data_IF_248536498853
#
_entry.id   IF_248536498853
#
_cell.length_a   1.000
_cell.length_b   1.000
_cell.length_c   1.000
_cell.angle_alpha   90.00
_cell.angle_beta   90.00
_cell.angle_gamma   90.00
#
_symmetry.space_group_name_H-M   'P 1'
#
loop_
_entity.id
_entity.type
_entity.pdbx_description
1 polymer ?
#
# COMPACT_ATOMS: atom_id res chain seq x y z
N UNK A 1 -8.01 -16.66 32.90
CA UNK A 1 -8.86 -15.74 33.27
C UNK A 1 -7.21 -14.36 33.43
N UNK A 2 -5.66 -15.01 33.39
CA UNK A 2 -5.03 -13.93 33.50
C UNK A 2 -4.25 -13.52 32.27
N UNK A 3 -4.58 -14.03 31.06
CA UNK A 3 -4.60 -13.39 29.64
C UNK A 3 -5.19 -12.07 29.47
N UNK A 4 -6.82 -12.29 29.31
CA UNK A 4 -7.50 -11.41 28.99
C UNK A 4 -7.45 -10.30 29.93
N UNK A 5 -6.72 -10.20 31.41
CA UNK A 5 -6.37 -9.02 32.17
C UNK A 5 -5.12 -8.39 31.30
N UNK A 6 -4.26 -9.22 31.14
CA UNK A 6 -2.81 -8.47 30.68
C UNK A 6 -3.20 -7.83 29.42
N UNK A 7 -3.93 -8.60 28.32
CA UNK A 7 -4.25 -7.96 27.39
C UNK A 7 -5.35 -6.62 27.44
N UNK A 8 -6.21 -6.50 28.37
CA UNK A 8 -6.77 -5.47 27.98
C UNK A 8 -6.43 -4.12 28.99
N UNK A 9 -4.80 -4.68 30.02
CA UNK A 9 -3.95 -3.74 30.06
C UNK A 9 -3.13 -2.82 28.82
N UNK A 10 -2.87 -3.49 28.48
CA UNK A 10 -2.14 -3.54 27.18
C UNK A 10 -2.76 -2.39 26.42
N UNK A 11 -4.33 -2.72 25.89
CA UNK A 11 -4.91 -1.68 25.26
C UNK A 11 -5.53 -0.54 25.69
N UNK A 12 -5.44 -0.69 27.18
CA UNK A 12 -5.63 1.18 27.93
C UNK A 12 -4.41 1.71 27.98
N UNK A 13 -3.23 0.82 27.55
CA UNK A 13 -1.92 1.55 27.33
C UNK A 13 -1.10 2.26 25.78
N UNK A 14 -2.91 2.22 24.96
CA UNK A 14 -2.38 2.41 23.73
C UNK A 14 -2.84 3.92 23.46
N UNK A 15 -2.43 4.78 22.83
CA UNK A 15 -2.70 6.37 22.74
C UNK A 15 -3.56 6.41 22.18
N UNK A 16 -3.38 5.33 20.90
CA UNK A 16 -4.58 5.15 19.64
C UNK A 16 -5.75 4.24 19.78
N UNK A 17 -7.06 5.26 19.21
CA UNK A 17 -8.17 4.07 19.33
C UNK A 17 -7.68 2.60 18.77
N UNK A 18 -8.40 1.42 19.95
CA UNK A 18 -7.77 0.01 20.04
C UNK A 18 -9.28 -0.45 20.63
N UNK A 19 -9.90 -1.56 20.16
CA UNK A 19 -10.98 -2.47 20.62
C UNK A 19 -10.45 -3.74 20.43
N UNK A 20 -10.96 -4.60 21.47
CA UNK A 20 -11.14 -6.29 21.39
C UNK A 20 -12.38 -6.67 21.01
N UNK A 21 -12.11 -7.86 20.12
CA UNK A 21 -13.75 -8.52 19.42
C UNK A 21 -13.53 -9.96 19.68
N UNK A 22 -14.48 -10.48 19.95
CA UNK A 22 -14.47 -11.89 20.14
C UNK A 22 -16.14 -12.25 19.97
N UNK A 23 -15.94 -13.43 19.04
CA UNK A 23 -17.13 -13.70 18.69
C UNK A 23 -17.96 -12.54 18.01
N UNK A 24 -17.45 -11.69 17.08
CA UNK A 24 -17.76 -10.39 16.30
C UNK A 24 -18.34 -9.24 17.31
N UNK A 25 -18.45 -9.42 18.76
CA UNK A 25 -18.63 -8.54 19.84
C UNK A 25 -17.70 -8.07 20.24
N UNK A 26 -17.50 -6.50 20.50
CA UNK A 26 -16.54 -5.90 21.40
C UNK A 26 -16.48 -6.11 22.31
N UNK A 27 -16.18 -6.64 23.13
CA UNK A 27 -15.81 -7.03 24.65
C UNK A 27 -14.42 -6.18 25.37
N UNK A 28 -13.49 -5.23 25.10
CA UNK A 28 -13.08 -4.37 25.65
C UNK A 28 -12.13 -3.18 24.59
N UNK A 29 -12.43 -1.97 24.87
CA UNK A 29 -11.87 -1.07 24.10
C UNK A 29 -11.36 0.17 25.11
N UNK A 30 -10.22 0.73 25.19
CA UNK A 30 -9.58 1.47 25.11
C UNK A 30 -9.85 2.85 25.21
N UNK A 31 -9.70 4.28 25.83
CA UNK A 31 -10.32 5.68 26.52
C UNK A 31 -10.45 6.15 25.09
N UNK A 32 -9.50 6.05 24.31
CA UNK A 32 -9.19 6.28 23.01
C UNK A 32 -10.75 5.92 21.61
N UNK A 33 -10.73 4.79 21.80
CA UNK A 33 -11.54 3.74 20.81
C UNK A 33 -12.85 4.37 21.77
N UNK A 34 -13.44 4.67 22.87
CA UNK A 34 -14.51 5.37 23.46
C UNK A 34 -15.21 6.63 23.15
N UNK A 35 -14.18 7.34 22.88
CA UNK A 35 -14.13 8.65 22.00
C UNK A 35 -15.14 8.54 20.48
N UNK A 36 -15.05 7.15 19.70
CA UNK A 36 -15.50 7.04 18.71
C UNK A 36 -16.86 6.49 18.75
N UNK A 37 -17.75 6.88 19.59
CA UNK A 37 -18.82 6.26 19.81
C UNK A 37 -19.38 4.87 19.41
N UNK A 38 -18.25 4.11 20.06
CA UNK A 38 -18.33 2.53 20.40
C UNK A 38 -18.80 2.20 21.89
N UNK A 39 -19.45 1.39 21.92
CA UNK A 39 -19.58 0.62 22.69
C UNK A 39 -19.25 -0.57 22.85
N UNK A 40 -18.45 -1.26 24.36
CA UNK A 40 -18.65 -2.72 24.89
C UNK A 40 -19.78 -3.05 24.45
N UNK A 41 -20.46 -4.68 23.84
CA UNK A 41 -21.31 -5.43 23.68
C UNK A 41 -22.03 -4.89 22.30
N UNK A 42 -21.05 -3.78 21.67
CA UNK A 42 -21.60 -3.62 20.27
C UNK A 42 -21.18 -5.01 19.08
N UNK A 43 -22.34 -5.39 18.20
CA UNK A 43 -21.73 -6.21 16.79
C UNK A 43 -20.90 -5.63 15.89
N UNK A 44 -19.50 -5.92 15.49
CA UNK A 44 -18.52 -5.42 14.72
C UNK A 44 -19.33 -5.45 13.49
N UNK A 45 -20.08 -6.44 12.89
CA UNK A 45 -20.37 -6.73 11.64
C UNK A 45 -21.45 -5.55 11.18
N UNK A 46 -21.84 -4.98 11.66
CA UNK A 46 -23.14 -3.66 11.21
C UNK A 46 -21.81 -2.49 11.10
N UNK A 47 -20.46 -2.49 11.78
CA UNK A 47 -19.94 -1.55 11.45
C UNK A 47 -18.98 -1.19 10.46
N UNK A 48 -18.95 -2.74 9.81
CA UNK A 48 -17.52 -3.15 8.21
C UNK A 48 -18.72 -1.99 7.28
N UNK A 49 -17.74 -1.12 6.60
CA UNK A 49 -18.52 -0.42 5.27
C UNK A 49 -17.85 -1.31 4.43
N UNK A 50 -16.75 -1.72 4.19
CA UNK A 50 -16.33 -2.56 3.13
C UNK A 50 -15.45 -3.96 3.39
N UNK A 51 -14.92 -4.60 2.43
CA UNK A 51 -14.53 -6.02 2.38
C UNK A 51 -15.26 -6.90 3.86
N UNK A 52 -16.50 -6.90 4.15
CA UNK A 52 -16.91 -7.57 4.83
C UNK A 52 -16.68 -9.87 4.47
N UNK A 53 -16.67 -10.04 2.93
CA UNK A 53 -16.20 -11.31 2.57
C UNK A 53 -14.61 -11.39 2.80
N UNK A 54 -14.31 -10.56 2.58
CA UNK A 54 -12.47 -10.62 3.27
C UNK A 54 -12.31 -10.81 4.90
N UNK A 55 -13.18 -9.96 5.42
CA UNK A 55 -13.64 -10.11 7.30
C UNK A 55 -14.05 -11.54 7.37
N UNK A 56 -14.71 -11.89 6.90
CA UNK A 56 -15.65 -13.06 7.38
C UNK A 56 -14.33 -14.11 6.94
N UNK A 57 -13.32 -14.12 5.61
CA UNK A 57 -12.44 -15.12 5.38
C UNK A 57 -11.45 -14.93 6.58
N UNK A 58 -11.02 -14.17 7.32
CA UNK A 58 -9.88 -13.68 8.11
C UNK A 58 -9.45 -14.40 9.45
N UNK A 59 -8.82 -15.44 9.47
CA UNK A 59 -8.10 -16.40 10.18
C UNK A 59 -7.30 -16.29 10.74
N UNK A 60 -6.21 -15.42 10.34
CA UNK A 60 -4.92 -15.20 10.22
C UNK A 60 -4.67 -14.01 9.85
N UNK A 61 -3.21 -13.50 9.96
CA UNK A 61 -3.16 -12.52 9.82
C UNK A 61 -3.40 -10.45 10.35
N UNK A 62 -3.57 -10.09 8.86
CA UNK A 62 -3.88 -8.40 9.24
C UNK A 62 -4.65 -8.47 7.92
N UNK A 63 -5.88 -7.60 8.35
CA UNK A 63 -6.81 -6.78 6.87
C UNK A 63 -6.93 -5.52 7.17
N UNK A 64 -6.92 -4.74 6.27
CA UNK A 64 -7.09 -3.03 6.60
C UNK A 64 -8.89 -3.37 6.02
N UNK A 65 -9.61 -2.84 6.63
CA UNK A 65 -10.77 -2.22 5.82
C UNK A 65 -11.13 -1.18 6.33
N UNK A 66 -12.53 -0.67 5.83
CA UNK A 66 -13.41 0.33 6.81
C UNK A 66 -14.47 -0.04 7.27
N UNK A 67 -14.29 0.97 8.84
CA UNK A 67 -15.68 1.03 9.66
C UNK A 67 -16.48 2.18 9.44
N UNK A 68 -17.86 2.08 9.70
CA UNK A 68 -18.50 3.25 9.30
C UNK A 68 -19.16 3.31 10.67
N UNK A 69 -18.38 4.40 11.35
CA UNK A 69 -18.31 5.07 12.70
C UNK A 69 -18.95 6.05 13.00
N UNK A 70 -20.16 6.66 13.59
CA UNK A 70 -20.84 7.91 13.63
C UNK A 70 -21.08 8.33 12.38
N UNK A 71 -21.51 7.51 11.22
CA UNK A 71 -21.63 7.74 9.96
C UNK A 71 -20.75 8.30 9.16
N UNK A 72 -19.32 8.23 9.56
CA UNK A 72 -18.13 8.52 8.55
C UNK A 72 -17.12 7.23 8.56
N UNK A 73 -16.48 7.11 7.59
CA UNK A 73 -15.80 6.00 6.82
C UNK A 73 -14.63 6.37 7.75
N UNK A 74 -14.09 5.33 8.40
CA UNK A 74 -12.76 5.55 9.56
C UNK A 74 -12.23 4.24 8.67
N UNK A 75 -10.90 4.22 8.33
CA UNK A 75 -10.08 3.20 7.54
C UNK A 75 -9.32 2.38 9.35
N UNK A 76 -9.38 0.99 9.52
CA UNK A 76 -8.82 0.30 10.69
C UNK A 76 -8.17 -0.50 10.09
N UNK A 77 -7.22 -1.09 10.71
CA UNK A 77 -6.82 -2.53 10.66
C UNK A 77 -7.33 -3.59 11.27
N UNK A 78 -7.00 -4.94 11.37
CA UNK A 78 -7.90 -5.37 12.11
C UNK A 78 -6.51 -6.53 11.93
N UNK A 79 -6.65 -6.96 13.38
CA UNK A 79 -5.27 -8.35 13.70
C UNK A 79 -5.81 -9.49 14.22
N UNK A 80 -5.80 -10.59 12.99
CA UNK A 80 -6.26 -11.33 13.87
C UNK A 80 -5.29 -12.18 15.46
N UNK A 81 -5.86 -12.67 16.29
CA UNK A 81 -4.94 -13.23 17.44
C UNK A 81 -5.35 -14.36 18.30
N UNK A 82 -4.58 -15.55 18.80
CA UNK A 82 -5.68 -16.21 19.55
C UNK A 82 -7.01 -15.39 20.52
N UNK A 83 -7.90 -16.65 19.99
CA UNK A 83 -9.17 -15.73 21.28
C UNK A 83 -9.52 -14.79 20.59
N UNK A 84 -9.65 -13.83 19.55
CA UNK A 84 -10.23 -13.15 18.92
C UNK A 84 -9.49 -12.16 17.79
N UNK A 85 -10.00 -10.89 17.81
CA UNK A 85 -9.56 -9.97 16.85
C UNK A 85 -9.02 -8.37 17.29
N UNK A 86 -8.00 -8.17 17.31
CA UNK A 86 -8.10 -6.41 17.83
C UNK A 86 -8.30 -5.58 16.30
N UNK A 87 -8.91 -4.58 16.79
CA UNK A 87 -9.04 -3.82 15.72
C UNK A 87 -8.41 -2.18 16.16
N UNK A 88 -7.95 -1.51 15.29
CA UNK A 88 -7.26 -0.42 15.27
C UNK A 88 -7.56 0.67 14.57
N UNK A 89 -8.45 1.23 14.62
CA UNK A 89 -9.07 2.77 13.89
C UNK A 89 -8.35 3.78 13.73
N UNK A 90 -8.18 4.19 12.40
CA UNK A 90 -7.32 5.27 12.61
C UNK A 90 -8.25 6.47 13.02
N UNK A 91 -7.43 7.50 13.72
CA UNK A 91 -7.77 8.63 14.16
C UNK A 91 -7.42 9.67 13.64
N UNK A 92 -8.73 10.10 13.59
CA UNK A 92 -8.71 11.41 12.85
C UNK A 92 -8.14 12.90 13.35
N UNK A 93 -6.76 13.29 12.90
CA UNK A 93 -7.04 14.23 12.07
C UNK A 93 -5.86 14.09 10.96
N UNK A 94 -5.89 12.57 10.15
CA UNK A 94 -4.64 12.53 9.13
C UNK A 94 -4.79 13.00 8.31
N UNK A 95 -6.16 13.65 7.73
CA UNK A 95 -6.58 14.47 6.72
C UNK A 95 -5.87 15.71 6.87
N UNK A 96 -5.31 16.53 7.96
CA UNK A 96 -4.63 17.62 7.70
C UNK A 96 -3.24 17.70 7.87
N UNK A 97 -2.69 16.51 8.97
CA UNK A 97 -1.11 16.66 8.71
C UNK A 97 -1.22 15.86 7.54
N UNK A 98 -1.66 15.26 6.51
CA UNK A 98 -1.72 14.78 4.94
C UNK A 98 -1.80 15.48 3.87
N UNK A 99 -2.60 17.07 4.55
CA UNK A 99 -2.57 17.80 3.19
C UNK A 99 -1.80 18.97 3.85
N UNK A 100 -0.96 18.74 4.90
CA UNK A 100 0.24 20.12 4.93
C UNK A 100 1.19 18.83 4.52
N UNK A 101 1.51 17.96 4.52
CA UNK A 101 2.59 16.68 3.78
C UNK A 101 2.62 16.91 2.14
N UNK A 102 0.96 17.04 2.10
CA UNK A 102 1.02 17.36 0.23
C UNK A 102 1.63 18.38 -0.03
N UNK A 103 1.24 19.14 0.41
CA UNK A 103 2.00 20.64 0.39
C UNK A 103 2.96 20.98 0.55
N UNK A 104 3.87 20.27 1.05
CA UNK A 104 5.42 20.66 1.41
C UNK A 104 5.75 19.59 0.35
N UNK A 105 5.24 18.75 0.24
CA UNK A 105 5.92 18.14 -1.30
C UNK A 105 5.55 18.76 -2.71
N UNK A 106 4.38 19.35 -2.79
CA UNK A 106 4.43 20.37 -4.07
C UNK A 106 5.26 21.61 -4.11
N UNK A 107 5.64 22.18 -3.00
CA UNK A 107 6.81 22.97 -2.82
C UNK A 107 7.86 22.76 -3.02
N UNK A 108 7.70 21.43 -2.66
CA UNK A 108 9.74 20.65 -2.99
C UNK A 108 9.83 20.06 -4.51
N UNK A 109 9.15 19.78 -5.31
CA UNK A 109 8.78 19.39 -6.64
C UNK A 109 9.69 20.30 -7.09
N UNK A 110 9.10 21.32 -7.42
CA UNK A 110 9.83 22.53 -8.22
C UNK A 110 11.65 23.21 -8.07
N UNK A 111 12.20 23.07 -6.66
CA UNK A 111 13.32 23.30 -6.30
C UNK A 111 13.95 22.06 -6.92
N UNK A 112 13.83 20.91 -6.58
CA UNK A 112 14.25 19.54 -6.89
C UNK A 112 14.47 19.84 -8.91
N UNK A 113 13.34 19.86 -9.01
CA UNK A 113 13.42 20.00 -10.62
C UNK A 113 14.64 20.64 -11.43
N UNK A 114 14.42 21.68 -10.55
CA UNK A 114 15.30 22.63 -10.70
C UNK A 114 16.84 22.09 -10.95
N UNK A 115 17.03 21.62 -9.43
CA UNK A 115 18.15 21.05 -9.43
C UNK A 115 19.11 19.90 -10.05
N UNK A 116 17.58 19.16 -10.20
CA UNK A 116 17.89 18.13 -11.71
C UNK A 116 18.19 18.31 -12.70
N UNK A 117 17.37 19.27 -13.08
CA UNK A 117 17.89 20.22 -14.50
C UNK A 117 19.63 20.66 -14.30
N UNK A 118 19.99 21.21 -13.52
CA UNK A 118 21.20 21.40 -13.35
C UNK A 118 22.13 20.40 -13.33
N UNK A 119 21.46 19.87 -12.38
CA UNK A 119 22.58 18.29 -11.86
C UNK A 119 23.01 17.76 -13.40
N UNK A 120 21.81 17.32 -14.34
CA UNK A 120 21.82 16.98 -15.48
C UNK A 120 23.48 17.29 -16.19
N UNK A 121 23.76 19.12 -16.48
CA UNK A 121 24.68 19.33 -17.20
C UNK A 121 26.19 19.11 -16.73
N UNK A 122 25.80 18.87 -15.47
CA UNK A 122 26.86 18.67 -14.72
C UNK A 122 27.81 17.01 -14.70
N UNK A 123 26.76 16.38 -15.09
CA UNK A 123 26.83 14.88 -14.70
C UNK A 123 27.15 14.43 -16.13
N UNK A 124 26.80 15.25 -17.26
CA UNK A 124 27.51 15.24 -18.86
C UNK A 124 29.44 15.03 -18.69
N UNK A 125 29.97 15.66 -18.01
CA UNK A 125 31.52 15.54 -17.97
C UNK A 125 31.70 14.80 -16.36
N UNK A 126 30.63 13.77 -15.76
CA UNK A 126 31.06 13.29 -14.49
C UNK A 126 31.68 11.95 -14.60
N UNK A 127 32.12 11.62 -13.81
CA UNK A 127 32.28 9.76 -13.82
C UNK A 127 31.14 9.21 -13.68
N UNK A 128 30.39 8.47 -15.10
CA UNK A 128 29.47 7.44 -15.44
C UNK A 128 29.23 7.09 -13.84
N UNK A 129 29.80 6.43 -13.17
CA UNK A 129 29.17 5.69 -11.74
C UNK A 129 28.62 6.93 -10.87
N UNK A 130 29.34 7.88 -11.03
CA UNK A 130 29.18 9.31 -10.07
C UNK A 130 27.65 9.48 -10.45
N UNK A 131 27.56 9.49 -11.86
CA UNK A 131 26.18 9.45 -12.11
C UNK A 131 25.04 8.94 -12.24
N UNK A 132 25.47 7.50 -12.48
CA UNK A 132 24.30 6.44 -12.05
C UNK A 132 24.02 6.70 -11.07
N UNK A 133 24.85 6.66 -9.88
CA UNK A 133 23.87 6.91 -8.17
C UNK A 133 23.68 8.33 -8.36
N UNK A 134 23.99 9.41 -8.52
CA UNK A 134 23.21 10.85 -8.78
C UNK A 134 21.61 10.30 -9.28
N UNK A 135 21.83 10.51 -9.86
CA UNK A 135 20.15 10.20 -11.12
C UNK A 135 19.78 9.10 -9.85
N UNK A 136 20.23 8.00 -9.67
CA UNK A 136 18.94 7.19 -8.65
C UNK A 136 18.85 7.48 -7.58
N UNK A 137 19.90 8.49 -6.74
CA UNK A 137 19.02 9.36 -5.42
C UNK A 137 18.30 10.35 -5.81
N UNK A 138 18.36 10.89 -6.80
CA UNK A 138 16.79 12.08 -7.77
C UNK A 138 16.31 10.87 -7.90
N UNK A 139 16.24 10.10 -8.07
CA UNK A 139 14.88 8.84 -8.52
C UNK A 139 14.00 8.96 -7.63
N UNK A 140 15.12 8.38 -6.24
CA UNK A 140 14.48 8.32 -4.79
C UNK A 140 13.93 9.63 -4.43
N UNK A 141 14.47 10.59 -4.01
CA UNK A 141 13.83 11.75 -3.35
C UNK A 141 12.33 12.05 -4.47
N UNK A 142 12.48 11.79 -5.90
CA UNK A 142 10.92 11.72 -6.53
C UNK A 142 10.31 11.47 -5.76
N UNK A 143 10.46 9.76 -5.93
CA UNK A 143 9.81 8.92 -5.47
C UNK A 143 8.97 9.30 -3.78
N UNK A 144 9.53 9.80 -2.98
CA UNK A 144 9.33 10.02 -1.50
C UNK A 144 8.55 11.70 -1.49
N UNK A 145 8.77 12.47 -2.64
CA UNK A 145 7.71 13.52 -2.55
C UNK A 145 6.51 13.35 -3.78
N UNK A 146 6.62 12.18 -4.29
CA UNK A 146 5.58 11.96 -4.92
C UNK A 146 4.15 11.04 -4.09
N UNK A 147 5.00 10.31 -3.44
CA UNK A 147 4.25 9.16 -1.84
C UNK A 147 3.96 10.70 -1.08
N UNK A 148 4.45 11.06 -0.48
CA UNK A 148 3.89 12.46 0.04
C UNK A 148 2.82 13.27 -0.33
N UNK A 149 2.92 13.58 -1.49
CA UNK A 149 1.77 14.65 -1.99
C UNK A 149 0.52 13.59 -2.23
N UNK A 150 0.77 12.41 -3.14
CA UNK A 150 -0.17 11.64 -3.54
C UNK A 150 -0.77 11.05 -2.18
N UNK A 151 -0.41 10.62 -1.22
CA UNK A 151 -1.16 10.10 0.43
C UNK A 151 -2.31 11.13 0.89
N UNK A 152 -2.26 12.41 0.65
CA UNK A 152 -3.33 13.36 1.08
C UNK A 152 -4.32 12.76 -0.47
N UNK A 153 -3.84 13.08 -1.59
CA UNK A 153 -4.58 12.94 -2.90
C UNK A 153 -5.35 11.73 -3.01
N UNK A 154 -4.86 10.23 -2.19
CA UNK A 154 -5.44 9.20 -2.57
C UNK A 154 -6.42 8.79 -1.60
N UNK A 155 -6.11 9.64 -0.14
CA UNK A 155 -7.64 9.88 1.02
C UNK A 155 -8.20 10.52 0.69
N UNK A 156 -8.68 11.38 -0.44
CA UNK A 156 -9.88 12.29 -1.28
C UNK A 156 -10.22 10.94 -2.18
N UNK A 157 -11.56 10.04 -1.87
CA UNK A 157 -12.46 9.29 -3.10
C UNK A 157 -12.84 10.22 -4.05
N UNK A 158 -13.11 11.63 -4.14
CA UNK A 158 -13.56 12.10 -5.48
C UNK A 158 -12.28 12.79 -6.01
N UNK A 159 -11.16 12.48 -5.74
CA UNK A 159 -9.93 12.28 -6.71
C UNK A 159 -9.68 11.30 -7.69
N UNK A 160 -10.64 9.99 -7.31
CA UNK A 160 -10.40 9.31 -7.59
C UNK A 160 -10.72 9.18 -9.29
N UNK A 161 -9.94 8.84 -10.45
CA UNK A 161 -10.15 8.93 -11.52
C UNK A 161 -10.20 7.81 -12.18
N UNK A 162 -11.41 6.58 -12.49
CA UNK A 162 -11.66 5.64 -12.79
C UNK A 162 -11.81 5.34 -14.08
N UNK A 163 -11.39 4.81 -14.89
CA UNK A 163 -11.50 4.59 -16.23
C UNK A 163 -11.78 2.61 -16.21
N UNK A 164 -12.68 2.47 -17.38
CA UNK A 164 -13.06 1.29 -18.06
C UNK A 164 -11.78 0.38 -18.49
N UNK A 165 -11.06 -0.39 -17.63
CA UNK A 165 -9.90 -0.58 -18.37
C UNK A 165 -9.98 -2.50 -18.06
N UNK A 166 -9.42 -3.39 -19.53
CA UNK A 166 -9.05 -3.94 -19.03
C UNK A 166 -7.40 -4.39 -18.20
N UNK A 167 -7.95 -5.52 -17.32
CA UNK A 167 -7.11 -5.42 -15.85
C UNK A 167 -6.03 -6.54 -16.05
N UNK A 168 -6.67 -7.47 -16.88
CA UNK A 168 -5.05 -8.64 -16.93
C UNK A 168 -4.18 -8.47 -17.56
N UNK A 169 -4.05 -7.56 -18.92
CA UNK A 169 -3.22 -6.85 -19.95
C UNK A 169 -2.42 -6.02 -19.34
N UNK A 170 -3.23 -5.13 -18.23
CA UNK A 170 -2.86 -3.63 -17.79
C UNK A 170 -1.74 -4.36 -16.70
N UNK A 171 -2.16 -5.48 -16.06
CA UNK A 171 -0.95 -5.93 -15.07
C UNK A 171 0.05 -6.47 -15.86
N UNK A 172 -0.19 -7.66 -16.88
CA UNK A 172 0.53 -8.16 -17.65
C UNK A 172 1.70 -7.14 -18.09
N UNK A 173 1.33 -5.76 -18.43
CA UNK A 173 2.35 -4.95 -18.89
C UNK A 173 3.30 -3.98 -17.82
N UNK A 174 2.79 -3.94 -16.77
CA UNK A 174 3.17 -3.61 -15.33
C UNK A 174 4.04 -4.75 -14.64
N UNK A 175 4.08 -6.19 -14.90
CA UNK A 175 4.46 -6.52 -14.23
C UNK A 175 5.72 -7.32 -15.40
N UNK A 176 5.66 -7.61 -16.68
CA UNK A 176 6.59 -7.80 -17.84
C UNK A 176 7.81 -6.72 -17.32
N UNK A 177 7.67 -5.28 -17.45
CA UNK A 177 8.56 -4.46 -17.25
C UNK A 177 8.98 -4.27 -15.92
N UNK A 178 8.45 -4.52 -14.95
CA UNK A 178 9.04 -4.79 -13.36
C UNK A 178 10.11 -5.87 -13.92
N UNK A 179 9.63 -7.51 -13.94
CA UNK A 179 10.59 -8.35 -14.01
C UNK A 179 11.72 -7.84 -14.75
N UNK A 180 11.57 -7.63 -15.96
CA UNK A 180 12.88 -7.13 -16.73
C UNK A 180 13.52 -5.77 -15.34
N UNK A 181 13.52 -5.23 -14.97
CA UNK A 181 14.17 -4.70 -14.19
C UNK A 181 14.73 -5.42 -12.88
N UNK A 182 13.94 -5.95 -12.43
CA UNK A 182 14.39 -7.13 -11.04
C UNK A 182 15.30 -7.66 -11.60
N UNK A 183 15.09 -8.23 -12.47
CA UNK A 183 16.54 -9.21 -12.82
C UNK A 183 17.68 -9.38 -12.87
N UNK A 184 18.09 -8.05 -12.70
CA UNK A 184 19.20 -6.94 -12.26
C UNK A 184 19.76 -7.41 -11.06
N UNK A 185 18.76 -7.33 -10.14
CA UNK A 185 18.32 -7.75 -8.72
C UNK A 185 18.82 -8.84 -8.44
N UNK A 186 18.92 -10.19 -9.65
CA UNK A 186 18.71 -11.49 -9.02
C UNK A 186 17.47 -11.94 -8.59
N UNK A 187 16.00 -11.04 -8.97
CA UNK A 187 14.40 -11.88 -8.35
C UNK A 187 14.08 -11.31 -9.74
N UNK A 188 13.18 -12.57 -10.03
CA UNK A 188 12.17 -13.12 -10.80
C UNK A 188 10.93 -12.75 -10.09
N UNK A 189 9.88 -12.27 -11.21
CA UNK A 189 8.38 -12.12 -11.01
C UNK A 189 7.83 -13.36 -11.97
N UNK A 190 7.15 -14.37 -11.21
CA UNK A 190 6.57 -15.22 -11.79
C UNK A 190 5.16 -15.17 -11.48
N UNK A 191 4.66 -14.33 -12.55
CA UNK A 191 3.18 -13.83 -12.23
C UNK A 191 2.06 -15.24 -13.12
N UNK A 192 0.66 -15.09 -12.42
CA UNK A 192 0.03 -16.09 -12.89
C UNK A 192 -1.29 -15.35 -12.93
N UNK A 193 -1.30 -14.75 -14.19
CA UNK A 193 -2.77 -13.24 -14.62
C UNK A 193 -3.53 -14.90 -15.24
N UNK A 194 -5.35 -14.67 -15.25
CA UNK A 194 -6.14 -15.52 -16.01
C UNK A 194 -5.63 -14.71 -17.43
N UNK A 195 -5.89 -15.47 -18.19
CA UNK A 195 -5.90 -15.33 -19.44
C UNK A 195 -7.45 -14.47 -20.16
N UNK A 196 -8.28 -14.55 -19.33
CA UNK A 196 -9.55 -13.42 -20.02
C UNK A 196 -9.59 -12.67 -19.63
N UNK A 197 -10.36 -11.40 -20.20
CA UNK A 197 -10.36 -10.55 -20.67
C UNK A 197 -11.09 -9.93 -19.64
N UNK A 198 -10.64 -9.29 -18.08
CA UNK A 198 -11.55 -9.02 -17.16
C UNK A 198 -11.25 -7.11 -17.17
N UNK A 199 -12.93 -6.42 -17.71
CA UNK A 199 -13.10 -5.44 -17.55
C UNK A 199 -13.52 -4.97 -16.19
N UNK A 200 -13.03 -3.96 -15.71
CA UNK A 200 -13.63 -3.09 -14.41
C UNK A 200 -13.14 -1.42 -14.45
N UNK A 201 -13.66 -0.78 -13.55
CA UNK A 201 -13.79 0.67 -13.36
C UNK A 201 -12.21 1.16 -12.44
N UNK A 202 -11.40 1.24 -13.15
CA UNK A 202 -10.19 1.51 -12.12
C UNK A 202 -9.40 2.65 -12.45
N UNK A 203 -8.90 3.27 -11.43
CA UNK A 203 -7.81 4.47 -12.14
C UNK A 203 -6.33 3.89 -11.95
N UNK A 204 -5.86 3.96 -13.57
CA UNK A 204 -4.39 2.70 -14.16
C UNK A 204 -3.63 3.25 -12.80
N UNK A 205 -3.24 4.55 -12.82
CA UNK A 205 -2.13 5.40 -12.43
C UNK A 205 -2.02 4.99 -11.10
N UNK A 206 -3.06 4.65 -10.12
CA UNK A 206 -2.87 4.47 -8.54
C UNK A 206 -2.87 3.23 -8.24
N UNK A 207 -3.32 2.38 -9.77
CA UNK A 207 -3.13 1.02 -9.79
C UNK A 207 -1.68 0.64 -9.98
N UNK A 208 -1.27 0.80 -10.83
CA UNK A 208 -0.28 1.03 -11.54
C UNK A 208 1.14 1.08 -9.63
N UNK A 209 0.68 2.72 -9.64
CA UNK A 209 1.63 2.46 -8.29
C UNK A 209 1.52 1.36 -6.80
N UNK A 210 0.25 1.08 -6.44
CA UNK A 210 0.15 0.14 -5.38
C UNK A 210 0.61 -1.17 -6.27
N UNK A 211 0.90 -1.69 -7.30
CA UNK A 211 1.50 -3.11 -7.59
C UNK A 211 2.93 -2.66 -7.70
N UNK A 212 3.57 -1.46 -8.27
CA UNK A 212 5.30 -0.83 -8.06
C UNK A 212 5.40 -1.04 -6.47
N UNK A 213 4.81 -0.46 -5.66
CA UNK A 213 4.88 -0.57 -4.05
C UNK A 213 4.73 -1.95 -3.42
N UNK A 214 3.96 -2.57 -3.91
CA UNK A 214 4.21 -4.16 -3.38
C UNK A 214 5.02 -5.12 -4.12
N UNK A 215 5.57 -4.72 -5.20
CA UNK A 215 6.88 -5.58 -5.84
C UNK A 215 8.02 -5.09 -5.11
N UNK A 216 8.26 -3.49 -4.65
CA UNK A 216 9.26 -2.78 -3.94
C UNK A 216 9.08 -3.22 -2.66
N UNK A 217 8.15 -3.99 -1.84
CA UNK A 217 8.08 -4.12 -0.45
C UNK A 217 8.16 -5.48 -0.23
N UNK A 218 7.66 -6.20 -1.61
CA UNK A 218 8.28 -7.90 -1.64
C UNK A 218 9.82 -8.02 -1.56
N UNK A 219 10.28 -7.23 -2.72
CA UNK A 219 12.24 -7.42 -2.48
C UNK A 219 12.67 -6.74 -1.57
N UNK A 220 12.39 -5.88 -0.44
CA UNK A 220 12.88 -4.86 0.25
C UNK A 220 12.99 -4.98 1.51
N UNK A 221 11.87 -6.27 1.50
CA UNK A 221 11.68 -7.31 2.76
C UNK A 221 11.90 -9.36 2.79
N UNK A 222 11.77 -8.95 1.47
CA UNK A 222 11.77 -10.47 1.17
C UNK A 222 13.23 -11.14 1.02
N UNK A 223 14.13 -12.02 0.72
CA UNK A 223 15.47 -12.68 0.62
C UNK A 223 16.14 -12.20 -0.77
N UNK A 224 17.49 -11.68 -0.47
CA UNK A 224 17.91 -10.64 -1.54
C UNK A 224 17.95 -11.62 -3.05
N UNK A 225 17.84 -12.76 -3.03
CA UNK A 225 17.81 -13.25 -3.99
C UNK A 225 16.65 -14.50 -3.57
N UNK A 226 15.71 -14.96 -5.45
CA UNK A 226 14.52 -15.55 -5.41
C UNK A 226 13.32 -14.92 -6.55
N UNK A 227 12.37 -15.34 -6.08
CA UNK A 227 10.85 -15.30 -6.71
C UNK A 227 10.12 -14.45 -6.37
N UNK A 228 9.39 -13.81 -6.96
CA UNK A 228 8.12 -13.30 -5.98
C UNK A 228 7.05 -13.56 -7.13
N UNK A 229 5.64 -14.59 -6.42
CA UNK A 229 4.99 -14.71 -6.97
C UNK A 229 3.48 -14.10 -7.04
N UNK A 230 3.11 -13.61 -8.10
CA UNK A 230 2.31 -12.37 -8.34
C UNK A 230 1.18 -13.42 -9.12
N UNK A 231 -0.15 -13.27 -8.61
CA UNK A 231 -1.28 -14.06 -8.95
C UNK A 231 -2.71 -13.35 -8.47
N UNK A 232 -3.18 -13.47 -9.96
CA UNK A 232 -4.86 -12.58 -9.94
C UNK A 232 -5.24 -13.75 -9.93
N UNK A 233 -6.29 -13.50 -9.02
CA UNK A 233 -7.80 -14.56 -8.82
C UNK A 233 -9.07 -13.48 -9.24
N UNK A 234 -10.07 -13.88 -9.51
CA UNK A 234 -11.56 -13.75 -9.58
C UNK A 234 -12.25 -14.59 -8.63
N UNK A 235 -12.90 -13.88 -8.11
CA UNK A 235 -13.97 -13.99 -7.12
C UNK A 235 -15.02 -13.73 -6.58
N UNK A 236 -16.09 -14.32 -7.49
CA UNK A 236 -17.36 -13.55 -7.50
C UNK A 236 -17.05 -11.82 -8.11
N UNK A 237 -17.72 -11.00 -7.74
CA UNK A 237 -17.80 -10.14 -7.96
C UNK A 237 -16.05 -8.70 -7.49
N UNK A 238 -15.64 -10.05 -7.40
CA UNK A 238 -13.99 -8.82 -6.75
C UNK A 238 -12.73 -9.71 -7.73
N UNK A 239 -11.89 -8.64 -7.78
CA UNK A 239 -10.31 -9.29 -8.29
C UNK A 239 -9.46 -9.25 -6.60
N UNK A 240 -8.68 -10.30 -6.88
CA UNK A 240 -7.59 -10.56 -5.79
C UNK A 240 -6.30 -10.53 -6.56
N UNK A 241 -5.35 -9.42 -6.58
CA UNK A 241 -3.90 -9.67 -6.81
C UNK A 241 -3.11 -10.15 -5.47
N UNK A 242 -2.45 -10.81 -5.28
CA UNK A 242 -2.05 -11.42 -4.36
C UNK A 242 -0.13 -11.31 -4.53
N UNK A 243 0.59 -10.77 -4.15
CA UNK A 243 1.82 -10.80 -4.57
C UNK A 243 2.69 -11.46 -3.05
N UNK A 244 3.63 -12.73 -3.43
CA UNK A 244 4.09 -13.39 -2.39
C UNK A 244 5.00 -13.24 -2.16
N UNK A 245 6.53 -13.03 -1.05
CA UNK A 245 7.88 -13.04 -1.38
C UNK A 245 8.08 -13.89 -0.50
N UNK A 246 9.64 -14.49 -0.55
CA UNK A 246 10.57 -15.10 0.46
C UNK A 246 10.73 -14.70 1.37
N UNK A 247 10.62 -14.72 2.81
CA UNK A 247 10.89 -13.63 3.98
C UNK A 247 10.47 -14.34 4.95
N UNK A 248 11.32 -14.45 5.90
CA UNK A 248 10.35 -14.75 7.12
C UNK A 248 9.20 -13.77 7.78
N UNK A 249 8.45 -14.49 8.32
CA UNK A 249 7.41 -13.77 8.76
C UNK A 249 7.93 -12.74 9.73
N UNK A 250 7.51 -11.76 10.11
CA UNK A 250 7.91 -10.89 11.78
C UNK A 250 7.28 -11.57 12.48
N UNK A 251 8.27 -12.15 13.84
CA UNK A 251 7.87 -12.70 14.73
C UNK A 251 6.62 -12.00 15.19
N UNK A 252 5.81 -12.74 16.01
CA UNK A 252 4.07 -12.15 16.15
C UNK A 252 4.33 -11.29 17.40
N UNK A 253 5.38 -10.73 18.26
CA UNK A 253 5.35 -9.55 18.96
C UNK A 253 6.04 -8.39 17.72
N UNK A 254 6.52 -8.57 16.84
CA UNK A 254 6.95 -7.52 16.54
C UNK A 254 6.25 -6.85 14.94
N UNK A 255 4.89 -7.70 15.21
CA UNK A 255 3.84 -6.73 14.33
C UNK A 255 3.25 -5.90 15.50
N UNK A 256 2.67 -5.75 16.47
CA UNK A 256 2.69 -4.75 17.48
C UNK A 256 3.76 -3.83 17.70
N UNK A 257 4.81 -3.99 17.57
CA UNK A 257 6.22 -2.94 17.84
C UNK A 257 5.83 -2.43 16.31
N UNK A 258 5.54 -2.94 15.90
CA UNK A 258 5.78 -1.79 14.08
C UNK A 258 4.22 -0.67 14.28
N UNK A 259 3.00 -1.42 15.32
CA UNK A 259 1.99 -0.33 15.58
C UNK A 259 2.60 0.49 17.12
N UNK A 260 2.89 0.34 18.14
CA UNK A 260 3.43 0.82 18.99
C UNK A 260 4.55 1.92 19.15
N UNK A 261 5.50 1.47 17.71
CA UNK A 261 6.94 2.26 17.76
C UNK A 261 6.09 3.36 16.41
N UNK A 262 6.64 4.39 17.52
CA UNK A 262 6.85 5.98 16.87
C UNK A 262 7.80 5.63 15.50
N UNK A 263 7.28 5.81 13.86
CA UNK A 263 8.33 5.87 12.84
C UNK A 263 9.55 6.51 13.29
N UNK A 264 10.69 5.72 14.16
CA UNK A 264 11.97 5.77 13.83
C UNK A 264 12.65 6.21 12.42
N UNK A 265 13.35 7.01 12.39
CA UNK A 265 14.07 7.25 10.70
C UNK A 265 15.65 6.92 10.84
N UNK A 266 15.39 5.61 11.45
CA UNK A 266 17.26 4.80 11.48
C UNK A 266 17.47 3.93 10.27
N UNK A 267 16.22 3.93 9.37
CA UNK A 267 16.64 3.43 7.93
C UNK A 267 16.65 4.02 7.13
N UNK A 268 17.10 5.20 6.14
CA UNK A 268 16.79 5.30 4.64
C UNK A 268 16.05 4.02 4.04
N UNK A 269 16.55 3.06 3.83
CA UNK A 269 16.31 2.67 2.69
C UNK A 269 14.53 1.26 3.39
N UNK A 270 14.47 1.49 4.45
CA UNK A 270 12.65 1.53 4.80
C UNK A 270 11.49 2.13 4.70
N UNK A 271 12.34 3.57 3.82
CA UNK A 271 11.01 4.59 3.58
C UNK A 271 10.51 4.89 4.50
N UNK A 272 9.72 6.18 4.31
CA UNK A 272 8.21 6.94 5.39
C UNK A 272 7.30 5.97 6.10
N UNK A 273 7.33 4.79 5.18
CA UNK A 273 5.91 3.71 5.52
C UNK A 273 4.68 4.70 4.69
N UNK A 274 5.07 5.40 3.88
CA UNK A 274 3.41 5.90 3.18
C UNK A 274 3.23 5.26 1.79
N UNK A 275 4.11 4.02 1.40
CA UNK A 275 3.41 2.94 0.47
C UNK A 275 2.59 2.26 0.83
N UNK A 276 2.82 1.51 2.22
CA UNK A 276 1.45 0.59 2.77
C UNK A 276 0.37 1.39 2.98
N UNK A 277 0.12 3.09 3.00
CA UNK A 277 -0.72 3.79 2.74
C UNK A 277 -1.46 3.92 1.98
N UNK A 278 -0.92 3.96 0.97
CA UNK A 278 -1.12 4.39 -0.82
C UNK A 278 -1.54 3.49 -1.18
N UNK A 279 -1.31 1.88 -1.11
CA UNK A 279 -1.93 0.70 -1.18
C UNK A 279 -3.31 0.63 -0.49
N UNK A 280 -3.79 1.26 0.72
CA UNK A 280 -4.57 1.13 1.27
C UNK A 280 -5.73 2.18 0.91
N UNK A 281 -5.77 3.21 0.46
CA UNK A 281 -5.70 4.00 -0.18
C UNK A 281 -7.06 3.71 -1.22
N UNK A 282 -5.80 2.97 -2.43
CA UNK A 282 -6.22 2.79 -3.33
C UNK A 282 -7.40 1.30 -3.31
N UNK A 283 -7.18 0.13 -2.44
CA UNK A 283 -7.65 -0.69 -2.20
C UNK A 283 -9.36 -0.43 -1.95
N UNK A 284 -9.63 1.08 -0.76
CA UNK A 284 -10.41 1.43 -0.63
C UNK A 284 -11.12 2.25 -2.07
N UNK A 285 -10.45 3.00 -2.09
CA UNK A 285 -10.76 3.66 -3.43
C UNK A 285 -11.48 2.89 -4.69
N UNK A 286 -11.28 1.66 -4.89
CA UNK A 286 -11.48 0.36 -5.59
C UNK A 286 -12.77 -0.36 -5.10
N UNK A 287 -13.08 0.03 -4.11
CA UNK A 287 -13.82 -1.02 -3.24
C UNK A 287 -13.71 -2.19 -2.88
N UNK A 288 -12.18 -2.05 -1.84
CA UNK A 288 -11.37 -3.47 -1.98
C UNK A 288 -10.49 -3.10 -0.59
N UNK A 289 -9.91 -3.73 -0.50
CA UNK A 289 -9.06 -4.18 0.99
C UNK A 289 -7.50 -4.42 0.41
N UNK A 290 -7.08 -4.55 1.63
CA UNK A 290 -5.80 -4.89 1.85
C UNK A 290 -5.49 -6.06 3.38
N UNK A 291 -4.88 -7.15 2.40
CA UNK A 291 -5.11 -8.56 3.54
C UNK A 291 -3.39 -8.86 3.77
N UNK A 292 -2.74 -8.98 4.86
CA UNK A 292 -1.58 -9.24 5.06
C UNK A 292 -1.21 -10.64 5.26
N UNK A 293 -0.92 -11.72 5.12
CA UNK A 293 -1.06 -13.11 6.15
C UNK A 293 0.50 -13.84 5.51
N UNK A 294 0.57 -14.85 6.13
CA UNK A 294 1.95 -15.74 6.14
C UNK A 294 1.36 -17.39 5.50
N UNK A 295 1.15 -17.61 4.39
CA UNK A 295 1.03 -19.07 4.01
C UNK A 295 1.78 -20.19 4.92
N UNK A 296 3.28 -19.48 5.04
CA UNK A 296 4.00 -20.54 6.07
C UNK A 296 5.34 -19.54 6.69
N UNK A 297 6.00 -20.48 7.10
CA UNK A 297 6.82 -19.58 8.34
C UNK A 297 7.81 -18.48 7.31
N UNK A 298 8.17 -19.23 5.85
CA UNK A 298 9.47 -18.26 5.34
C UNK A 298 8.44 -17.56 4.77
N UNK A 299 7.17 -17.52 4.47
CA UNK A 299 6.56 -16.57 2.85
C UNK A 299 5.66 -15.40 3.72
N UNK A 300 5.53 -13.97 3.17
CA UNK A 300 5.31 -13.24 3.58
C UNK A 300 4.22 -13.13 2.50
N UNK A 301 2.65 -12.72 1.89
CA UNK A 301 1.75 -12.36 1.20
C UNK A 301 0.95 -11.39 1.80
N UNK A 302 0.80 -10.13 0.47
CA UNK A 302 0.11 -9.59 0.54
C UNK A 302 -0.64 -9.32 -0.76
N UNK A 303 -2.32 -8.89 -0.14
CA UNK A 303 -3.53 -9.51 -1.17
C UNK A 303 -4.42 -7.85 -0.93
N UNK A 304 -4.43 -7.36 -2.29
CA UNK A 304 -4.95 -6.34 -2.72
C UNK A 304 -6.12 -6.90 -3.50
N UNK A 305 -7.74 -6.69 -2.43
CA UNK A 305 -8.62 -6.86 -3.64
C UNK A 305 -8.88 -5.16 -4.45
N UNK A 306 -10.35 -5.69 -5.32
CA UNK A 306 -11.12 -4.68 -6.02
C UNK A 306 -11.95 -5.18 -6.78
N UNK A 307 -13.24 -4.46 -6.35
CA UNK A 307 -14.16 -4.47 -6.99
C UNK A 307 -14.67 -4.72 -8.07
N UNK A 308 -15.46 -5.47 -9.16
CA UNK A 308 -15.84 -5.37 -10.44
C UNK A 308 -16.77 -4.77 -10.61
N UNK A 309 -16.65 -3.51 -11.25
CA UNK A 309 -17.58 -2.43 -11.27
C UNK A 309 -18.03 -2.81 -12.93
N UNK A 310 -18.90 -3.11 -13.45
CA UNK A 310 -19.29 -2.92 -15.08
C UNK A 310 -19.90 -1.55 -14.95
N UNK A 311 -19.23 -0.58 -15.79
CA UNK A 311 -19.57 0.79 -15.89
C UNK A 311 -20.84 0.52 -17.19
N UNK A 312 -22.13 1.59 -17.23
CA UNK A 312 -22.42 1.62 -18.39
C UNK A 312 -22.38 2.72 -18.97
N UNK A 313 -22.02 2.46 -20.14
CA UNK A 313 -21.49 3.64 -21.23
C UNK A 313 -20.77 3.38 -22.12
N UNK A 314 -21.11 3.63 -22.97
CA UNK A 314 -20.40 3.05 -24.36
C UNK A 314 -18.73 3.71 -24.12
N UNK A 315 -17.44 2.74 -24.63
CA UNK A 315 -16.41 2.92 -23.88
C UNK A 315 -16.03 4.38 -25.09
N UNK A 316 -16.02 5.44 -25.02
CA UNK A 316 -15.65 6.41 -25.27
C UNK A 316 -13.85 6.75 -24.94
N UNK A 317 -12.62 6.25 -25.46
CA UNK A 317 -11.18 6.19 -25.26
C UNK A 317 -11.08 7.93 -25.27
N UNK A 318 -11.60 8.48 -24.87
CA UNK A 318 -10.96 10.01 -24.32
C UNK A 318 -9.38 9.98 -23.89
N UNK A 319 -8.52 10.12 -24.26
CA UNK A 319 -6.95 10.92 -23.90
C UNK A 319 -7.04 11.56 -23.50
N UNK A 320 -6.72 11.47 -22.13
CA UNK A 320 -7.04 12.39 -21.31
C UNK A 320 -5.32 12.62 -21.02
N UNK A 321 -4.96 14.03 -21.67
CA UNK A 321 -3.46 14.42 -21.30
C UNK A 321 -3.52 14.58 -19.92
N UNK A 322 -2.72 13.88 -18.83
CA UNK A 322 -2.96 13.79 -17.74
C UNK A 322 -1.35 14.16 -17.41
N UNK A 323 -0.44 15.32 -17.00
CA UNK A 323 0.72 15.30 -16.50
C UNK A 323 1.09 14.32 -15.93
N UNK A 324 1.96 13.27 -16.15
CA UNK A 324 2.33 11.91 -15.93
C UNK A 324 3.29 12.84 -14.24
N UNK A 325 2.65 11.59 -12.96
CA UNK A 325 3.98 12.05 -11.77
C UNK A 325 5.05 11.96 -11.92
N UNK A 326 5.99 10.64 -12.93
CA UNK A 326 6.98 10.94 -13.20
C UNK A 326 7.16 11.57 -14.42
N UNK A 327 6.47 12.50 -14.63
CA UNK A 327 7.03 13.32 -16.30
C UNK A 327 7.22 12.37 -17.13
N UNK A 328 8.62 12.34 -17.95
CA UNK A 328 8.85 11.55 -18.96
C UNK A 328 9.44 10.59 -18.38
N UNK A 329 9.60 10.32 -17.29
CA UNK A 329 11.07 9.24 -16.55
C UNK A 329 9.61 7.90 -16.29
N UNK A 330 10.43 6.75 -16.78
CA UNK A 330 10.24 5.83 -16.41
C UNK A 330 9.76 5.27 -15.56
N UNK A 331 8.21 4.90 -14.96
CA UNK A 331 7.48 4.37 -13.96
C UNK A 331 8.49 3.25 -12.82
N UNK A 332 8.52 2.70 -13.81
CA UNK A 332 9.74 1.08 -12.83
C UNK A 332 10.78 1.82 -12.53
N UNK A 333 11.88 2.30 -13.11
CA UNK A 333 13.40 2.73 -12.91
C UNK A 333 12.49 3.93 -11.26
N UNK A 334 11.40 4.79 -11.22
CA UNK A 334 11.07 5.69 -10.13
C UNK A 334 10.51 5.23 -8.87
N UNK A 335 9.56 4.27 -8.78
CA UNK A 335 9.26 3.14 -8.03
C UNK A 335 10.25 2.22 -7.39
N UNK A 336 10.82 1.72 -8.22
CA UNK A 336 11.99 0.31 -8.05
C UNK A 336 13.42 0.99 -7.40
N UNK A 337 13.50 2.30 -7.02
CA UNK A 337 14.17 3.10 -7.13
C UNK A 337 15.37 2.87 -6.07
N UNK A 338 14.38 2.46 -5.33
CA UNK A 338 14.64 2.19 -3.41
C UNK A 338 15.67 0.66 -3.62
N UNK A 339 15.22 0.02 -4.83
CA UNK A 339 15.78 -1.34 -4.76
C UNK A 339 16.96 -2.26 -5.89
N UNK A 340 16.54 -0.89 -7.30
CA UNK A 340 17.86 -1.23 -7.95
C UNK A 340 18.87 -0.61 -7.84
N UNK A 341 19.46 -1.25 -8.61
CA UNK A 341 21.12 -0.79 -8.42
C UNK A 341 21.35 0.31 -9.52
N UNK A 342 22.58 1.02 -9.24
CA UNK A 342 22.97 2.75 -9.67
C UNK A 342 23.21 2.44 -11.38
N UNK A 343 23.44 1.45 -11.75
CA UNK A 343 23.43 1.30 -13.04
C UNK A 343 22.73 1.45 -14.24
N UNK A 344 21.01 1.18 -13.39
CA UNK A 344 20.32 1.25 -14.53
C UNK A 344 19.56 2.76 -14.69
N UNK A 345 20.85 3.90 -13.83
CA UNK A 345 20.10 5.20 -13.73
C UNK A 345 21.31 5.96 -15.14
N UNK A 346 22.16 5.35 -15.69
CA UNK A 346 22.96 6.10 -16.25
C UNK A 346 22.78 6.65 -17.29
N UNK A 347 23.19 7.74 -17.62
CA UNK A 347 22.50 8.48 -18.84
C UNK A 347 22.55 7.66 -19.91
N UNK A 348 21.73 7.41 -20.80
CA UNK A 348 22.17 7.15 -22.23
C UNK A 348 22.61 7.89 -22.81
#
# INVERSE_FOLDING_TARGET
>A
MEIGTERNQMLDLMLRPAFWVEEGIIRHMNTAAASLLLSEGMAVEGLIASAREEYAQLSEGCLHLQLCIGGQNVGATVVCQAGGQLFLPETFPISAQLRSLSLTAMQLREPLSGLMAINEQILLSADPEYAALANRRQHQLLRIISNMSDAAQYADPDRCHKEYTEVCGFLEEILEKADTLMQHINIRIDSNIPRENIYTLVDREQLERAVYNLLSNAAKFGQSTGSIQVRLVRRGQKLYLSIQSSGAAPAAGSFYDRFLREPMPEDPAQGIGLGMMLIRSVAANHGGAVLVDHPDADHTRVTLSLAICHGKGDLVRSPVLRMDYAGERDHGLLELSDVLPAELYAME
#
